data_IF_555690142513
#
_entry.id   IF_555690142513
#
_cell.length_a   1.000
_cell.length_b   1.000
_cell.length_c   1.000
_cell.angle_alpha   90.00
_cell.angle_beta   90.00
_cell.angle_gamma   90.00
#
_symmetry.space_group_name_H-M   'P 1'
#
loop_
_entity.id
_entity.type
_entity.pdbx_description
1 polymer ?
#
# COMPACT_ATOMS: atom_id res chain seq x y z
N UNK A 1 5.54 16.64 6.28
CA UNK A 1 4.43 16.88 7.52
C UNK A 1 5.06 18.07 8.09
N UNK A 2 3.49 18.80 7.85
CA UNK A 2 3.81 20.55 8.73
C UNK A 2 3.45 20.03 10.12
N UNK A 3 3.71 21.19 10.75
CA UNK A 3 3.32 21.09 12.26
C UNK A 3 1.46 20.88 12.60
N UNK A 4 0.91 21.74 11.79
CA UNK A 4 -0.83 21.28 11.75
C UNK A 4 -0.86 19.79 11.34
N UNK A 5 -0.39 19.27 10.39
CA UNK A 5 -0.52 17.56 10.10
C UNK A 5 -0.03 16.80 11.11
N UNK A 6 1.26 16.77 11.63
CA UNK A 6 1.80 16.40 13.07
C UNK A 6 0.63 16.30 14.32
N UNK A 7 0.08 17.72 14.42
CA UNK A 7 -0.80 17.77 15.24
C UNK A 7 -2.65 17.33 15.00
N UNK A 8 -2.39 17.07 13.76
CA UNK A 8 -3.82 16.75 13.55
C UNK A 8 -3.89 14.80 13.46
N UNK A 9 -2.41 14.68 12.91
CA UNK A 9 -1.99 13.23 13.48
C UNK A 9 -2.25 12.49 15.08
N UNK A 10 -1.70 13.63 15.56
CA UNK A 10 -1.95 12.76 17.40
C UNK A 10 -2.80 13.44 17.69
N UNK A 11 -3.99 13.84 17.44
CA UNK A 11 -5.48 14.14 17.28
C UNK A 11 -6.26 13.08 16.80
N UNK A 12 -6.34 12.94 16.07
CA UNK A 12 -7.32 11.80 15.26
C UNK A 12 -6.72 10.27 14.87
N UNK A 13 -5.36 9.56 14.83
CA UNK A 13 -4.46 8.81 14.95
C UNK A 13 -4.66 8.62 13.09
N UNK A 14 -4.54 9.41 12.75
CA UNK A 14 -4.19 9.71 11.22
C UNK A 14 -4.14 10.79 10.50
N UNK A 15 -3.82 11.60 9.24
CA UNK A 15 -3.44 12.69 8.20
C UNK A 15 -4.08 11.96 6.75
N UNK A 16 -4.53 13.06 6.15
CA UNK A 16 -4.60 12.85 4.59
C UNK A 16 -3.58 13.87 4.78
N UNK A 17 -2.84 13.62 3.63
CA UNK A 17 -1.72 14.13 2.99
C UNK A 17 -1.97 13.75 1.47
N UNK A 18 -2.58 14.99 0.60
CA UNK A 18 -2.56 14.84 -0.99
C UNK A 18 -1.37 15.65 -1.79
N UNK A 19 -1.49 14.55 -2.67
CA UNK A 19 -0.50 14.70 -3.97
C UNK A 19 0.75 14.22 -3.36
N UNK A 20 1.42 13.28 -2.22
CA UNK A 20 1.85 12.51 -2.11
C UNK A 20 3.12 12.02 -3.16
N UNK A 21 2.41 11.50 -4.03
CA UNK A 21 2.96 10.71 -4.67
C UNK A 21 3.15 11.41 -6.91
N UNK A 22 3.79 11.79 -7.33
CA UNK A 22 3.16 12.45 -8.40
C UNK A 22 2.94 11.32 -9.49
N UNK A 23 2.59 11.61 -10.92
CA UNK A 23 1.94 10.28 -11.21
C UNK A 23 2.79 9.54 -12.28
N UNK A 24 4.36 9.64 -12.53
CA UNK A 24 5.43 8.99 -12.75
C UNK A 24 5.65 7.88 -11.47
N UNK A 25 6.01 8.47 -10.23
CA UNK A 25 5.77 7.29 -9.02
C UNK A 25 4.77 6.41 -9.59
N UNK A 26 3.18 7.08 -9.06
CA UNK A 26 2.14 6.22 -9.38
C UNK A 26 2.13 5.16 -10.75
N UNK A 27 3.08 5.35 -11.85
CA UNK A 27 2.77 5.00 -12.93
C UNK A 27 4.14 3.42 -12.42
N UNK A 28 5.01 3.91 -12.07
CA UNK A 28 6.31 2.60 -11.95
C UNK A 28 5.92 1.76 -10.59
N UNK A 29 5.07 2.30 -9.45
CA UNK A 29 4.19 1.65 -8.81
C UNK A 29 3.45 0.45 -9.08
N UNK A 30 2.76 1.14 -10.21
CA UNK A 30 1.66 0.17 -10.98
C UNK A 30 2.28 -0.73 -11.10
N UNK A 31 3.46 -0.62 -12.29
CA UNK A 31 4.20 -1.49 -13.03
C UNK A 31 4.60 -2.55 -12.14
N UNK A 32 5.30 -2.30 -10.92
CA UNK A 32 5.95 -3.01 -10.65
C UNK A 32 5.00 -4.16 -9.81
N UNK A 33 3.49 -3.74 -9.34
CA UNK A 33 2.41 -4.39 -9.07
C UNK A 33 2.61 -5.03 -9.93
N UNK A 34 2.23 -5.30 -11.20
CA UNK A 34 1.45 -6.13 -12.25
C UNK A 34 2.55 -6.93 -12.64
N UNK A 35 4.35 -6.38 -12.75
CA UNK A 35 5.19 -7.45 -13.19
C UNK A 35 4.75 -8.63 -11.88
N UNK A 36 5.01 -8.16 -10.85
CA UNK A 36 4.51 -9.40 -9.60
C UNK A 36 3.26 -9.76 -9.30
N UNK A 37 2.30 -9.64 -10.32
CA UNK A 37 1.07 -10.22 -10.03
C UNK A 37 0.53 -11.99 -9.78
N UNK A 38 1.59 -12.66 -9.96
CA UNK A 38 1.55 -14.20 -9.47
C UNK A 38 1.91 -14.55 -8.14
N UNK A 39 2.77 -13.30 -7.31
CA UNK A 39 2.45 -13.43 -6.04
C UNK A 39 1.81 -12.55 -5.44
N UNK A 40 0.59 -12.04 -5.92
CA UNK A 40 -0.75 -11.51 -4.95
C UNK A 40 -1.38 -12.78 -5.04
N UNK A 41 -1.74 -12.90 -3.70
CA UNK A 41 -2.37 -13.96 -3.10
C UNK A 41 -3.37 -13.46 -2.19
N UNK A 42 -4.89 -14.26 -2.36
CA UNK A 42 -6.02 -13.62 -1.17
C UNK A 42 -5.49 -14.12 0.31
N UNK A 43 -5.27 -13.36 0.85
CA UNK A 43 -5.43 -13.44 2.89
C UNK A 43 -6.82 -14.50 3.16
N UNK A 44 -5.76 -15.22 4.45
CA UNK A 44 -6.99 -16.49 4.65
C UNK A 44 -7.70 -15.26 5.73
N UNK A 45 -9.24 -15.72 5.21
CA UNK A 45 -10.41 -14.79 6.39
C UNK A 45 -9.97 -15.05 7.39
N UNK A 46 -9.51 -13.83 7.94
CA UNK A 46 -9.24 -14.40 9.72
C UNK A 46 -9.88 -13.87 10.86
N UNK A 47 -10.70 -12.64 10.50
CA UNK A 47 -11.62 -11.91 11.65
C UNK A 47 -13.08 -12.05 11.40
N UNK A 48 -13.53 -12.10 10.43
CA UNK A 48 -14.80 -12.06 9.73
C UNK A 48 -15.79 -13.16 10.30
N UNK A 49 -15.11 -14.17 11.13
CA UNK A 49 -16.25 -15.25 11.50
C UNK A 49 -17.18 -15.72 10.64
N UNK A 50 -16.97 -15.79 9.58
CA UNK A 50 -18.27 -15.85 8.48
C UNK A 50 -19.60 -15.14 8.31
N UNK A 51 -18.91 -14.00 8.89
CA UNK A 51 -19.75 -13.02 8.74
C UNK A 51 -20.59 -12.47 7.45
N UNK A 52 -21.70 -12.88 6.99
CA UNK A 52 -22.41 -12.76 5.80
C UNK A 52 -22.43 -11.13 5.08
N UNK A 53 -22.44 -10.59 5.79
CA UNK A 53 -22.47 -8.75 5.53
C UNK A 53 -20.82 -8.34 4.99
N UNK A 54 -19.63 -9.48 5.48
CA UNK A 54 -18.34 -8.89 5.47
C UNK A 54 -17.43 -9.77 4.35
N UNK A 55 -19.18 -10.46 3.67
CA UNK A 55 -18.72 -11.24 2.36
C UNK A 55 -18.33 -10.28 1.09
N UNK A 56 -17.06 -10.85 0.52
CA UNK A 56 -16.91 -10.22 -0.65
C UNK A 56 -16.86 -11.13 -1.94
N UNK A 57 -16.88 -11.43 -2.60
CA UNK A 57 -16.70 -11.97 -3.80
C UNK A 57 -15.10 -12.09 -4.34
N UNK A 58 -14.35 -11.44 -4.15
CA UNK A 58 -12.87 -11.24 -3.54
C UNK A 58 -12.49 -11.04 -2.53
N UNK A 59 -11.37 -11.70 -2.06
CA UNK A 59 -10.59 -11.35 -0.66
C UNK A 59 -10.21 -10.30 -0.40
N UNK A 60 -9.21 -10.01 0.19
CA UNK A 60 -7.87 -9.29 0.32
C UNK A 60 -6.85 -9.68 -0.55
N UNK A 61 -5.87 -8.96 -1.11
CA UNK A 61 -5.22 -9.72 -1.80
C UNK A 61 -3.54 -9.25 -1.63
N UNK A 62 -2.72 -10.15 -1.21
CA UNK A 62 -1.43 -9.61 -0.24
C UNK A 62 -0.60 -10.11 -1.29
N UNK A 63 0.87 -9.50 -1.48
CA UNK A 63 1.87 -10.42 -1.86
C UNK A 63 2.76 -10.84 -0.90
N UNK A 64 2.93 -12.15 -1.52
CA UNK A 64 3.43 -13.33 -0.69
C UNK A 64 4.80 -12.87 -0.42
N UNK A 65 5.54 -12.05 -0.85
CA UNK A 65 6.83 -11.52 -0.66
C UNK A 65 6.81 -9.95 -0.69
N UNK A 66 7.73 -9.24 0.10
CA UNK A 66 7.87 -7.62 0.19
C UNK A 66 8.19 -6.88 -0.62
N UNK A 67 7.69 -6.09 -1.48
CA UNK A 67 7.88 -5.25 -2.51
C UNK A 67 9.24 -4.81 -2.60
N UNK A 68 9.66 -4.33 -1.09
CA UNK A 68 10.84 -3.72 -0.67
C UNK A 68 11.82 -4.63 -1.49
N UNK A 69 11.45 -6.27 -1.44
CA UNK A 69 12.53 -6.91 -1.33
C UNK A 69 12.66 -7.76 -3.44
N UNK A 70 11.82 -6.85 -4.05
CA UNK A 70 11.57 -7.35 -5.20
C UNK A 70 13.05 -7.45 -5.91
N UNK A 71 13.62 -7.30 -7.61
CA UNK A 71 14.53 -7.31 -7.80
C UNK A 71 13.95 -5.97 -8.49
N UNK A 72 15.37 -5.12 -8.58
CA UNK A 72 15.77 -3.77 -9.71
C UNK A 72 15.01 -4.20 -10.55
N UNK A 73 14.13 -3.13 -11.26
CA UNK A 73 14.23 -2.01 -10.74
C UNK A 73 12.39 -1.73 -10.10
N UNK A 74 12.18 -3.29 -9.57
CA UNK A 74 10.32 -3.27 -9.24
C UNK A 74 10.35 -2.84 -7.62
N UNK A 75 11.86 -2.92 -6.56
CA UNK A 75 11.74 -2.39 -5.76
C UNK A 75 11.94 -1.19 -5.27
N UNK A 76 11.86 -0.49 -5.86
CA UNK A 76 12.78 0.88 -6.05
C UNK A 76 11.43 2.14 -5.87
N UNK A 77 10.20 1.93 -6.54
CA UNK A 77 9.17 2.72 -5.97
C UNK A 77 9.04 2.79 -4.90
N UNK A 78 8.49 1.20 -4.12
CA UNK A 78 7.98 1.08 -2.68
C UNK A 78 9.15 1.77 -1.88
N UNK A 79 10.50 1.79 -1.76
CA UNK A 79 11.30 2.02 -1.29
C UNK A 79 11.16 3.43 -1.42
N UNK A 80 11.47 4.23 -2.48
CA UNK A 80 10.83 6.10 -2.64
C UNK A 80 10.06 6.19 -2.05
N UNK A 81 8.95 5.44 -1.91
CA UNK A 81 7.40 6.07 -0.98
C UNK A 81 7.95 6.01 0.52
N UNK A 82 8.86 5.14 0.99
CA UNK A 82 8.84 4.82 2.43
C UNK A 82 10.25 6.28 2.85
N UNK A 83 10.81 7.02 1.79
CA UNK A 83 12.03 7.85 2.46
C UNK A 83 11.34 9.50 1.58
N UNK A 84 10.00 9.45 1.64
CA UNK A 84 9.37 10.67 0.77
C UNK A 84 9.58 11.91 1.38
N UNK A 85 10.24 12.76 0.66
CA UNK A 85 10.39 13.85 1.56
C UNK A 85 9.01 14.64 2.19
N UNK A 86 8.35 14.36 1.33
CA UNK A 86 6.97 15.23 1.39
C UNK A 86 6.06 14.17 3.25
#
# INVERSE_FOLDING_TARGET
MTDLEKFLFDLWGYVVIDDVLIQEEIIAANEATDYHTELIVNREPGLSQNSEKLKAEKGRGEFRQNPLTFDPPWCDPFRQMLTHPR
#
